data_IF_606881005839
#
_entry.id   IF_606881005839
#
_cell.length_a   1.000
_cell.length_b   1.000
_cell.length_c   1.000
_cell.angle_alpha   90.00
_cell.angle_beta   90.00
_cell.angle_gamma   90.00
#
_symmetry.space_group_name_H-M   'P 1'
#
loop_
_entity.id
_entity.type
_entity.pdbx_description
1 polymer ?
#
# COMPACT_ATOMS: atom_id res chain seq x y z
N UNK A 1 24.02 -1.98 -1.45
CA UNK A 1 23.52 -2.30 -3.19
C UNK A 1 25.14 -3.21 -3.41
N UNK A 2 25.15 -4.68 -3.50
CA UNK A 2 26.39 -5.59 -4.45
C UNK A 2 25.91 -5.49 -5.33
N UNK A 3 26.84 -5.47 -6.92
CA UNK A 3 26.44 -5.23 -7.95
C UNK A 3 25.39 -5.96 -8.60
N UNK A 4 24.45 -5.31 -9.17
CA UNK A 4 23.71 -5.98 -9.97
C UNK A 4 22.54 -7.01 -9.58
N UNK A 5 22.15 -7.17 -8.48
CA UNK A 5 20.97 -8.25 -7.75
C UNK A 5 20.32 -7.38 -7.05
N UNK A 6 19.12 -7.65 -6.45
CA UNK A 6 18.03 -7.66 -6.05
C UNK A 6 18.68 -8.56 -4.44
N UNK A 7 18.82 -8.38 -3.12
CA UNK A 7 19.34 -9.60 -2.42
C UNK A 7 18.96 -10.68 -1.78
N UNK A 8 19.12 -12.05 -1.39
CA UNK A 8 18.53 -12.76 -1.38
C UNK A 8 17.52 -12.29 -0.21
N UNK A 9 17.40 -11.65 0.89
CA UNK A 9 16.25 -11.37 1.77
C UNK A 9 15.79 -10.48 1.65
N UNK A 10 15.31 -10.36 0.71
CA UNK A 10 14.66 -9.04 0.62
C UNK A 10 13.27 -8.53 1.53
N UNK A 11 12.60 -10.03 1.97
CA UNK A 11 11.13 -10.02 2.60
C UNK A 11 12.00 -10.09 3.87
N UNK A 12 12.98 -10.36 4.24
CA UNK A 12 13.59 -10.22 5.70
C UNK A 12 14.34 -9.07 6.34
N UNK A 13 14.99 -7.98 5.25
CA UNK A 13 16.19 -6.90 5.54
C UNK A 13 14.66 -5.86 5.46
N UNK A 14 13.38 -6.27 4.57
CA UNK A 14 12.34 -5.40 4.62
C UNK A 14 12.29 -5.20 2.69
N UNK A 15 11.10 -4.88 2.66
CA UNK A 15 10.49 -3.99 1.69
C UNK A 15 9.10 -3.72 1.57
N UNK A 16 9.52 -2.12 0.67
CA UNK A 16 8.39 -1.31 0.84
C UNK A 16 7.77 -1.52 -0.64
N UNK A 17 6.39 -1.93 -1.03
CA UNK A 17 5.19 -2.18 -2.01
C UNK A 17 4.40 -0.87 -1.98
N UNK A 18 4.58 0.07 -3.15
CA UNK A 18 2.67 1.20 -3.27
C UNK A 18 2.30 0.34 -4.93
N UNK A 19 0.88 0.47 -4.47
CA UNK A 19 0.20 0.01 -5.86
C UNK A 19 -1.19 1.19 -6.04
N UNK A 20 -1.75 0.72 -6.73
CA UNK A 20 -3.20 1.80 -6.78
C UNK A 20 -4.02 0.62 -7.71
N UNK A 21 -5.34 0.23 -7.53
CA UNK A 21 -5.42 -1.00 -7.81
C UNK A 21 -7.58 -0.83 -7.61
N UNK A 22 -7.94 -1.64 -8.48
CA UNK A 22 -9.46 -1.47 -7.96
C UNK A 22 -9.91 -3.47 -8.67
N UNK A 23 -10.85 -3.78 -7.95
CA UNK A 23 -11.61 -5.47 -9.17
C UNK A 23 -12.96 -4.18 -9.80
N UNK A 24 -12.82 -4.58 -11.29
CA UNK A 24 -13.49 -3.61 -12.03
C UNK A 24 -15.03 -4.04 -11.98
N UNK A 25 -16.23 -3.30 -12.13
CA UNK A 25 -17.40 -4.31 -11.72
C UNK A 25 -17.86 -3.12 -13.29
N UNK A 26 -19.24 -3.78 -13.98
CA UNK A 26 -19.81 -2.88 -15.07
C UNK A 26 -20.37 -2.08 -14.47
N UNK A 27 -21.25 -1.31 -13.22
CA UNK A 27 -21.58 -0.20 -12.85
C UNK A 27 -20.49 0.85 -12.59
N UNK A 28 -18.84 0.69 -11.99
CA UNK A 28 -18.07 1.17 -12.16
C UNK A 28 -16.33 1.48 -13.05
N UNK A 29 -17.26 0.83 -14.31
CA UNK A 29 -15.97 1.03 -15.51
C UNK A 29 -17.07 1.63 -16.95
N UNK A 30 -16.15 2.58 -17.90
CA UNK A 30 -16.79 2.74 -18.94
C UNK A 30 -16.50 1.92 -20.05
N UNK A 31 -15.75 1.07 -19.82
CA UNK A 31 -14.77 0.26 -20.67
C UNK A 31 -15.18 -1.19 -20.69
N UNK A 32 -15.54 -1.58 -21.45
CA UNK A 32 -16.15 -3.16 -22.17
C UNK A 32 -15.34 -3.69 -21.37
N UNK A 33 -15.77 -4.87 -20.32
CA UNK A 33 -15.73 -6.08 -19.80
C UNK A 33 -15.90 -7.27 -20.14
N UNK A 34 -14.94 -8.59 -20.59
CA UNK A 34 -14.86 -9.53 -21.29
C UNK A 34 -15.67 -10.48 -20.60
N UNK A 35 -16.53 -11.24 -21.44
CA UNK A 35 -17.19 -12.32 -20.66
C UNK A 35 -16.30 -13.49 -20.28
N UNK A 36 -16.76 -14.06 -18.87
CA UNK A 36 -15.93 -15.17 -18.69
C UNK A 36 -15.97 -16.26 -19.26
N UNK A 37 -15.08 -16.74 -19.54
CA UNK A 37 -15.14 -18.60 -20.54
C UNK A 37 -14.49 -19.38 -18.85
N UNK A 38 -15.12 -19.79 -18.59
CA UNK A 38 -14.68 -20.69 -17.27
C UNK A 38 -14.05 -22.10 -17.36
N UNK A 39 -13.01 -22.72 -17.19
CA UNK A 39 -12.03 -23.55 -17.11
C UNK A 39 -12.86 -24.41 -17.15
N UNK A 40 -13.43 -25.72 -17.89
CA UNK A 40 -14.26 -26.82 -17.87
C UNK A 40 -15.90 -26.58 -17.75
N UNK A 41 -16.04 -25.65 -18.22
CA UNK A 41 -17.67 -24.75 -18.48
C UNK A 41 -17.59 -24.47 -20.05
N UNK A 42 -17.34 -25.06 -20.92
CA UNK A 42 -17.47 -24.25 -22.55
C UNK A 42 -18.49 -24.93 -22.92
N UNK A 43 -19.28 -26.02 -22.20
CA UNK A 43 -20.71 -26.78 -22.52
C UNK A 43 -21.59 -26.11 -22.31
N UNK A 44 -21.39 -24.96 -20.91
CA UNK A 44 -22.57 -23.72 -20.53
C UNK A 44 -22.66 -22.54 -21.27
N UNK A 45 -21.42 -22.28 -22.49
CA UNK A 45 -21.04 -21.06 -22.90
C UNK A 45 -20.61 -20.06 -22.12
N UNK A 46 -20.53 -19.05 -22.86
CA UNK A 46 -20.24 -17.45 -22.26
C UNK A 46 -21.09 -17.32 -21.17
N UNK A 47 -20.29 -16.37 -20.10
CA UNK A 47 -21.14 -16.04 -18.89
C UNK A 47 -20.63 -14.04 -18.81
N UNK A 48 -21.60 -13.69 -18.53
CA UNK A 48 -21.92 -12.29 -18.25
C UNK A 48 -20.64 -11.90 -17.13
N UNK A 49 -19.97 -10.94 -17.64
CA UNK A 49 -18.86 -10.76 -15.98
C UNK A 49 -19.09 -10.45 -15.14
N UNK A 50 -19.24 -10.40 -13.44
CA UNK A 50 -20.52 -10.40 -12.21
C UNK A 50 -20.05 -9.34 -12.25
N UNK A 51 -21.98 -9.16 -11.62
CA UNK A 51 -22.20 -7.59 -11.60
C UNK A 51 -21.23 -7.05 -9.98
N UNK A 52 -21.26 -7.89 -9.39
CA UNK A 52 -19.99 -7.66 -7.90
C UNK A 52 -18.62 -7.34 -8.36
N UNK A 53 -18.20 -7.67 -9.43
CA UNK A 53 -16.50 -7.98 -9.53
C UNK A 53 -16.25 -9.29 -9.47
N UNK A 54 -15.10 -9.66 -9.95
CA UNK A 54 -14.47 -10.81 -10.00
C UNK A 54 -12.75 -10.57 -9.65
N UNK A 55 -12.65 -10.73 -8.17
CA UNK A 55 -11.70 -10.44 -7.42
C UNK A 55 -10.35 -12.11 -7.87
N UNK A 56 -9.40 -12.13 -6.57
CA UNK A 56 -8.54 -13.45 -6.63
C UNK A 56 -8.55 -13.77 -5.43
N UNK A 57 -7.81 -15.17 -5.18
CA UNK A 57 -7.97 -15.95 -3.97
C UNK A 57 -6.69 -16.57 -3.53
N UNK A 58 -5.74 -15.89 -3.02
CA UNK A 58 -4.08 -16.03 -2.20
C UNK A 58 -4.32 -17.46 -2.62
N UNK A 59 -3.48 -18.36 -3.15
CA UNK A 59 -3.51 -19.96 -3.54
C UNK A 59 -1.71 -20.14 -4.40
N UNK A 60 -1.70 -21.30 -4.47
CA UNK A 60 -0.87 -21.98 -4.88
C UNK A 60 0.77 -21.78 -3.97
N UNK A 61 0.62 -21.60 -2.94
CA UNK A 61 1.67 -21.44 -1.86
C UNK A 61 1.91 -20.52 -1.69
N UNK A 62 0.78 -19.00 -1.28
CA UNK A 62 1.31 -18.03 -0.99
C UNK A 62 1.37 -16.90 -2.26
N UNK A 63 0.57 -17.21 -3.29
CA UNK A 63 0.65 -16.52 -4.70
C UNK A 63 -0.77 -15.73 -5.08
N UNK A 64 -0.24 -14.59 -5.22
CA UNK A 64 -1.67 -13.42 -5.18
C UNK A 64 -1.63 -12.31 -6.36
N UNK A 65 -2.65 -12.07 -6.89
CA UNK A 65 -2.44 -10.60 -7.52
C UNK A 65 -1.02 -9.80 -7.36
N UNK A 66 -0.37 -9.35 -6.62
CA UNK A 66 0.86 -8.99 -6.14
C UNK A 66 1.27 -9.92 -5.36
N UNK A 67 2.58 -10.31 -5.65
CA UNK A 67 3.63 -11.31 -5.00
C UNK A 67 4.81 -10.71 -5.20
N UNK A 68 5.43 -10.71 -3.78
CA UNK A 68 6.73 -10.58 -3.87
C UNK A 68 7.41 -11.80 -3.10
N UNK A 69 8.85 -12.38 -3.49
CA UNK A 69 9.11 -13.82 -3.58
C UNK A 69 10.84 -13.09 -2.97
N UNK A 70 11.26 -14.10 -2.28
CA UNK A 70 12.99 -13.79 -1.78
C UNK A 70 13.42 -14.74 -2.31
N UNK A 71 14.94 -14.78 -2.79
CA UNK A 71 15.28 -15.75 -3.31
C UNK A 71 16.00 -17.19 -2.16
N UNK A 72 16.02 -16.70 -0.34
CA UNK A 72 16.01 -16.76 0.82
C UNK A 72 15.10 -18.06 0.99
N UNK A 73 14.15 -18.36 0.23
CA UNK A 73 12.55 -18.81 0.09
C UNK A 73 11.80 -17.84 0.82
N UNK A 74 10.17 -17.97 0.76
CA UNK A 74 9.90 -17.69 1.24
C UNK A 74 8.44 -16.64 0.29
N UNK A 75 7.52 -16.34 0.11
CA UNK A 75 6.38 -14.98 -0.39
C UNK A 75 5.40 -14.53 0.47
N UNK A 76 5.19 -13.54 -0.13
CA UNK A 76 4.13 -12.62 0.78
C UNK A 76 3.73 -12.00 -0.41
N UNK A 77 2.26 -12.41 -0.83
CA UNK A 77 1.17 -11.99 -1.78
C UNK A 77 -0.27 -10.93 -1.10
N UNK A 78 -0.80 -10.34 -1.84
CA UNK A 78 -2.03 -9.60 -1.69
C UNK A 78 -2.83 -10.01 -3.27
N UNK A 79 -3.88 -9.96 -2.69
CA UNK A 79 -4.98 -10.12 -3.61
C UNK A 79 -6.63 -8.74 -3.36
N UNK A 80 -7.06 -8.38 -4.02
CA UNK A 80 -8.19 -7.46 -3.80
C UNK A 80 -9.02 -9.17 -4.05
N UNK A 81 -10.10 -9.01 -3.19
CA UNK A 81 -10.78 -9.83 -3.30
C UNK A 81 -12.49 -9.65 -2.67
N UNK A 82 -13.51 -9.98 -3.27
CA UNK A 82 -14.90 -9.92 -3.50
C UNK A 82 -15.48 -11.19 -2.58
N UNK A 83 -16.62 -11.30 -2.19
CA UNK A 83 -17.33 -11.78 -1.48
C UNK A 83 -18.17 -12.79 -1.89
N UNK A 84 -18.46 -13.08 -3.07
CA UNK A 84 -18.71 -14.03 -3.82
C UNK A 84 -17.94 -14.84 -4.48
N UNK A 85 -16.06 -14.71 -4.59
CA UNK A 85 -15.25 -15.21 -4.96
C UNK A 85 -15.12 -15.97 -4.51
N UNK A 86 -14.73 -17.34 -5.42
CA UNK A 86 -14.63 -19.24 -4.96
C UNK A 86 -13.33 -19.63 -6.09
N UNK A 87 -13.10 -20.83 -5.25
CA UNK A 87 -11.84 -20.89 -5.62
C UNK A 87 -12.45 -21.64 -7.16
N UNK A 88 -11.49 -21.79 -7.89
CA UNK A 88 -11.06 -22.43 -9.09
C UNK A 88 -12.83 -22.10 -10.04
N UNK A 89 -13.12 -20.87 -9.83
CA UNK A 89 -14.20 -20.37 -10.47
C UNK A 89 -15.63 -20.86 -10.50
N UNK A 90 -15.46 -21.83 -9.15
CA UNK A 90 -16.39 -22.61 -9.32
C UNK A 90 -17.94 -21.99 -8.66
N UNK A 91 -18.83 -21.74 -9.28
CA UNK A 91 -20.05 -21.23 -9.17
C UNK A 91 -21.10 -21.28 -8.39
N UNK A 92 -19.99 -22.82 -7.37
CA UNK A 92 -21.32 -23.23 -5.98
C UNK A 92 -20.14 -23.97 -4.86
N UNK A 93 -18.96 -22.88 -5.44
CA UNK A 93 -17.87 -23.43 -4.17
C UNK A 93 -17.92 -22.74 -3.04
N UNK A 94 -17.53 -22.42 -2.11
CA UNK A 94 -16.98 -22.02 -0.98
C UNK A 94 -16.55 -20.21 -1.30
N UNK A 95 -17.73 -19.57 -0.89
CA UNK A 95 -17.43 -18.26 -1.42
C UNK A 95 -16.16 -17.67 -0.41
N UNK A 96 -16.03 -16.59 -0.55
CA UNK A 96 -14.64 -16.10 0.48
C UNK A 96 -15.50 -14.92 1.29
N UNK A 97 -16.49 -14.66 1.26
CA UNK A 97 -17.10 -13.80 2.63
C UNK A 97 -16.19 -12.58 2.78
N UNK A 98 -15.29 -12.37 2.43
CA UNK A 98 -14.53 -11.05 2.79
C UNK A 98 -14.49 -10.43 1.54
N UNK A 99 -14.31 -8.77 1.98
CA UNK A 99 -14.24 -7.99 0.67
C UNK A 99 -12.90 -7.15 1.28
N UNK A 100 -12.50 -6.81 0.42
CA UNK A 100 -10.99 -5.90 0.62
C UNK A 100 -9.41 -6.72 -0.20
N UNK A 101 -8.51 -6.27 0.89
CA UNK A 101 -7.58 -6.43 0.73
C UNK A 101 -6.56 -7.75 1.20
N UNK A 102 -6.70 -9.05 0.74
CA UNK A 102 -6.43 -10.42 1.29
C UNK A 102 -4.79 -10.66 1.42
N UNK A 103 -3.92 -11.41 2.09
CA UNK A 103 -2.84 -11.67 2.25
C UNK A 103 -2.55 -13.36 2.51
N UNK A 104 -1.68 -13.79 2.87
CA UNK A 104 -1.02 -14.84 3.14
C UNK A 104 -1.71 -15.56 4.85
N UNK A 105 -2.12 -16.15 4.66
CA UNK A 105 -2.95 -16.40 5.92
C UNK A 105 -1.89 -16.39 7.42
N UNK A 106 -1.64 -16.47 8.66
CA UNK A 106 -1.00 -16.80 9.68
C UNK A 106 -1.14 -18.24 9.63
N UNK A 107 -0.26 -19.28 9.53
CA UNK A 107 -0.15 -20.55 9.84
C UNK A 107 1.40 -20.75 10.90
N UNK A 108 1.47 -20.19 11.83
CA UNK A 108 2.80 -20.61 12.22
C UNK A 108 4.28 -20.07 11.58
N UNK A 109 5.05 -20.68 11.83
CA UNK A 109 6.87 -19.96 11.70
C UNK A 109 7.19 -20.41 10.28
N UNK A 110 6.47 -22.11 9.86
CA UNK A 110 7.19 -22.65 8.75
C UNK A 110 7.27 -21.90 7.44
N UNK A 111 8.18 -21.67 6.71
CA UNK A 111 7.54 -22.10 4.84
C UNK A 111 6.92 -22.45 4.43
N UNK A 112 5.54 -22.82 4.06
CA UNK A 112 4.69 -23.46 3.84
C UNK A 112 3.44 -23.30 2.48
N UNK A 113 3.00 -24.41 2.28
CA UNK A 113 2.10 -24.41 0.92
C UNK A 113 0.82 -23.53 1.87
N UNK A 114 0.35 -24.35 2.97
CA UNK A 114 -0.73 -24.01 3.57
C UNK A 114 -0.44 -22.63 4.27
N UNK A 115 -0.88 -21.51 3.39
CA UNK A 115 -1.04 -20.00 3.49
C UNK A 115 -2.11 -19.57 2.66
N UNK A 116 -2.64 -19.98 1.74
CA UNK A 116 -3.70 -19.84 0.92
C UNK A 116 -4.61 -19.62 1.19
N UNK A 117 -5.77 -18.42 0.78
CA UNK A 117 -7.37 -18.19 0.96
C UNK A 117 -8.03 -19.26 1.83
N UNK A 118 -8.08 -20.82 1.65
CA UNK A 118 -8.77 -21.75 1.77
C UNK A 118 -7.66 -22.98 2.82
N UNK A 119 -6.52 -22.31 2.94
CA UNK A 119 -5.83 -23.10 4.15
C UNK A 119 -6.33 -23.05 5.39
N UNK A 120 -5.93 -23.54 6.29
CA UNK A 120 -5.54 -23.44 7.86
C UNK A 120 -5.01 -22.56 8.03
N UNK A 121 -4.82 -22.14 9.58
CA UNK A 121 -4.55 -20.73 9.97
C UNK A 121 -5.72 -19.47 9.81
N UNK A 122 -5.31 -18.44 10.63
CA UNK A 122 -6.26 -17.13 10.41
C UNK A 122 -5.49 -16.19 9.56
N UNK A 123 -7.45 -15.62 8.50
CA UNK A 123 -7.06 -14.76 7.62
C UNK A 123 -6.50 -13.47 7.93
N UNK A 124 -6.04 -13.02 6.99
CA UNK A 124 -5.42 -11.86 7.29
C UNK A 124 -5.28 -11.22 5.95
N UNK A 125 -6.20 -9.71 6.54
CA UNK A 125 -6.39 -8.81 5.29
C UNK A 125 -7.05 -7.29 5.73
N UNK A 126 -7.57 -6.39 5.02
CA UNK A 126 -7.86 -5.14 5.73
C UNK A 126 -9.63 -5.13 4.44
N UNK A 127 -10.20 -4.66 5.51
CA UNK A 127 -11.39 -4.56 5.09
C UNK A 127 -11.61 -3.51 4.40
N UNK A 128 -12.20 -3.47 3.35
CA UNK A 128 -12.65 -2.46 2.56
C UNK A 128 -13.65 -2.57 0.87
N UNK A 129 -13.67 -1.54 0.11
CA UNK A 129 -14.84 -1.85 -0.98
C UNK A 129 -13.54 -1.93 -1.89
N UNK A 130 -13.35 -3.20 -2.25
CA UNK A 130 -11.88 -3.07 -3.38
C UNK A 130 -12.72 -3.20 -4.83
N UNK A 131 -13.91 -2.59 -5.34
CA UNK A 131 -14.05 -2.37 -6.48
C UNK A 131 -14.37 -1.08 -6.55
N UNK A 132 -13.41 0.27 -5.07
CA UNK A 132 -13.17 1.32 -5.41
C UNK A 132 -11.46 1.41 -5.39
N UNK A 133 -11.25 2.49 -6.09
CA UNK A 133 -9.72 2.40 -6.18
C UNK A 133 -9.13 3.02 -5.04
N UNK A 134 -7.97 1.96 -4.57
CA UNK A 134 -7.73 2.36 -3.46
C UNK A 134 -5.93 2.33 -4.12
N UNK A 135 -5.39 3.27 -3.39
CA UNK A 135 -3.85 3.22 -3.13
C UNK A 135 -3.71 2.46 -1.67
N UNK A 136 -2.40 1.54 -1.90
CA UNK A 136 -1.93 0.83 -1.00
C UNK A 136 -0.36 1.10 -1.21
N UNK A 137 -0.04 1.39 0.36
CA UNK A 137 1.34 1.59 0.56
C UNK A 137 1.75 0.72 1.90
N UNK A 138 2.42 -0.30 1.10
CA UNK A 138 2.80 -1.81 2.46
C UNK A 138 4.27 -2.27 2.52
N UNK A 139 4.45 -2.23 3.74
CA UNK A 139 5.44 -2.64 4.22
C UNK A 139 5.87 -3.72 4.87
N UNK A 140 7.00 -4.81 4.23
CA UNK A 140 6.92 -6.05 4.99
C UNK A 140 8.55 -5.94 5.37
N UNK A 141 8.47 -6.52 6.68
CA UNK A 141 10.00 -6.94 7.00
C UNK A 141 9.97 -8.65 8.10
N UNK A 142 10.64 -9.12 8.40
CA UNK A 142 10.90 -10.07 9.14
C UNK A 142 10.10 -10.07 10.35
N UNK A 143 8.99 -10.74 10.58
CA UNK A 143 8.84 -10.81 12.17
C UNK A 143 9.52 -11.21 13.46
N UNK A 144 9.25 -10.26 14.30
CA UNK A 144 10.74 -10.75 15.24
C UNK A 144 9.73 -10.82 16.76
N UNK A 145 8.19 -11.73 16.40
CA UNK A 145 7.68 -11.75 17.91
C UNK A 145 8.04 -13.17 17.94
N UNK A 146 8.49 -13.94 16.57
CA UNK A 146 8.33 -15.23 16.46
C UNK A 146 6.71 -16.35 16.09
N UNK A 147 5.90 -15.34 15.73
CA UNK A 147 4.48 -16.06 15.40
C UNK A 147 4.66 -16.06 14.21
N UNK A 148 4.79 -15.49 13.09
CA UNK A 148 5.15 -15.58 11.69
C UNK A 148 6.23 -15.87 11.01
N UNK A 149 6.47 -15.26 9.90
CA UNK A 149 7.45 -15.30 9.26
C UNK A 149 8.15 -13.57 8.72
N UNK A 150 6.77 -12.63 8.88
CA UNK A 150 6.71 -11.24 8.10
C UNK A 150 5.89 -10.78 8.98
N UNK A 151 6.41 -9.48 9.79
CA UNK A 151 5.25 -8.26 9.67
C UNK A 151 4.84 -7.38 8.45
N UNK A 152 3.51 -7.14 8.00
CA UNK A 152 3.51 -6.45 7.11
C UNK A 152 2.46 -5.47 7.51
N UNK A 153 2.57 -4.40 7.17
CA UNK A 153 2.12 -2.89 7.51
C UNK A 153 1.15 -2.62 6.26
N UNK A 154 -0.27 -2.03 6.48
CA UNK A 154 -0.97 -1.90 5.19
C UNK A 154 -1.24 -0.09 5.38
N UNK A 155 -0.96 0.73 4.91
CA UNK A 155 -1.59 1.75 4.57
C UNK A 155 -2.18 2.12 3.09
N UNK A 156 -3.77 2.81 3.84
CA UNK A 156 -4.65 2.68 2.53
C UNK A 156 -4.68 4.16 2.33
N UNK A 157 -5.11 4.72 1.06
CA UNK A 157 -5.69 6.00 1.00
C UNK A 157 -4.74 6.99 1.26
N UNK A 158 -3.62 7.26 1.46
CA UNK A 158 -2.73 8.25 2.22
C UNK A 158 -2.44 8.24 3.66
N UNK A 159 -2.98 7.43 4.26
CA UNK A 159 -3.04 7.22 5.65
C UNK A 159 -1.65 7.08 6.18
N UNK A 160 -1.50 7.65 7.51
CA UNK A 160 0.04 7.19 8.06
C UNK A 160 -0.54 6.15 9.28
N UNK A 161 -1.24 5.64 9.28
CA UNK A 161 -1.61 4.66 10.66
C UNK A 161 -1.92 3.30 9.72
N UNK A 162 -1.18 2.09 9.88
CA UNK A 162 -1.05 1.05 8.97
C UNK A 162 -2.00 -0.09 10.16
N UNK A 163 -2.79 -0.93 9.26
CA UNK A 163 -3.15 -2.16 10.17
C UNK A 163 -1.86 -3.25 9.60
N UNK A 164 -1.98 -3.79 11.30
CA UNK A 164 -0.53 -4.43 10.92
C UNK A 164 -1.02 -5.72 11.39
N UNK A 165 -0.26 -6.83 10.39
CA UNK A 165 -0.27 -8.25 10.18
C UNK A 165 0.81 -8.86 10.46
N UNK A 166 0.92 -9.89 11.23
CA UNK A 166 2.04 -11.12 10.89
C UNK A 166 1.27 -12.20 10.33
N UNK A 167 2.32 -12.52 9.38
CA UNK A 167 2.03 -13.72 7.94
C UNK A 167 2.92 -14.77 8.10
N UNK A 168 2.46 -15.80 7.39
CA UNK A 168 3.37 -16.70 7.24
C UNK A 168 3.40 -17.13 5.78
N UNK A 169 5.09 -16.75 5.74
CA UNK A 169 5.50 -16.90 4.23
C UNK A 169 5.13 -17.97 3.27
N UNK A 170 4.40 -18.02 2.36
CA UNK A 170 4.15 -19.23 1.24
C UNK A 170 5.55 -19.44 0.80
N UNK A 171 5.28 -21.14 -0.09
CA UNK A 171 6.67 -21.57 -0.77
C UNK A 171 6.21 -21.65 -1.65
N UNK A 172 4.90 -20.90 -2.15
CA UNK A 172 5.28 -20.65 -4.05
C UNK A 172 6.35 -20.26 -4.79
N UNK A 173 7.01 -20.44 -5.64
CA UNK A 173 7.65 -20.10 -6.60
C UNK A 173 7.72 -20.03 -7.91
N UNK A 174 7.68 -19.60 -9.15
CA UNK A 174 7.47 -19.56 -10.44
C UNK A 174 9.16 -19.62 -11.22
N UNK A 175 10.28 -18.81 -10.48
CA UNK A 175 11.51 -19.00 -10.49
C UNK A 175 12.35 -19.22 -9.30
N UNK A 176 13.33 -20.23 -9.29
CA UNK A 176 14.68 -20.89 -8.43
C UNK A 176 15.54 -20.09 -8.56
N UNK A 177 15.81 -19.43 -6.66
CA UNK A 177 17.07 -19.27 -6.56
C UNK A 177 17.10 -17.74 -7.15
N UNK A 178 16.24 -16.86 -7.29
CA UNK A 178 16.19 -14.97 -7.46
C UNK A 178 14.82 -14.79 -6.34
N UNK A 179 15.02 -13.80 -6.40
CA UNK A 179 13.93 -12.41 -5.75
C UNK A 179 12.97 -11.59 -6.61
N UNK A 180 11.77 -11.64 -6.53
CA UNK A 180 10.80 -10.97 -7.52
C UNK A 180 9.49 -10.76 -7.14
N UNK A 181 9.08 -9.53 -8.00
CA UNK A 181 7.56 -8.87 -7.77
C UNK A 181 7.36 -9.68 -8.98
N UNK A 182 6.30 -10.29 -8.71
CA UNK A 182 5.21 -11.17 -9.39
C UNK A 182 3.49 -10.37 -9.56
N UNK A 183 3.17 -10.01 -11.08
CA UNK A 183 1.77 -9.66 -11.05
C UNK A 183 1.07 -10.48 -11.62
N UNK A 184 -0.66 -11.03 -10.83
CA UNK A 184 -1.49 -12.30 -11.60
C UNK A 184 -1.64 -13.14 -11.11
N UNK A 185 -2.23 -14.12 -11.58
CA UNK A 185 -3.05 -14.89 -10.91
C UNK A 185 -2.35 -16.29 -10.97
N UNK A 186 -1.87 -17.00 -10.17
CA UNK A 186 -1.33 -18.60 -10.27
C UNK A 186 -2.01 -19.78 -10.93
N UNK A 187 -3.31 -19.36 -10.25
CA UNK A 187 -4.54 -20.96 -10.42
C UNK A 187 -5.35 -21.37 -11.75
N UNK A 188 -4.88 -22.26 -12.52
CA UNK A 188 -5.57 -22.00 -13.48
C UNK A 188 -6.90 -22.24 -13.86
N UNK A 189 -7.59 -22.44 -13.10
CA UNK A 189 -9.10 -22.58 -13.10
C UNK A 189 -10.04 -21.17 -12.85
N UNK A 190 -9.29 -20.09 -12.02
CA UNK A 190 -9.67 -19.13 -11.42
C UNK A 190 -9.95 -18.02 -12.42
N UNK A 191 -11.15 -17.28 -13.08
CA UNK A 191 -10.92 -16.29 -13.63
C UNK A 191 -10.96 -15.34 -12.76
N UNK A 192 -10.24 -14.25 -13.18
CA UNK A 192 -10.22 -12.86 -12.29
C UNK A 192 -10.04 -11.21 -12.89
N UNK A 193 -10.09 -10.35 -12.42
CA UNK A 193 -9.79 -9.35 -13.10
C UNK A 193 -9.37 -8.09 -12.37
N UNK A 194 -8.15 -7.39 -12.45
CA UNK A 194 -7.72 -6.14 -12.01
C UNK A 194 -7.56 -5.02 -12.75
N UNK A 195 -8.37 -3.75 -12.56
CA UNK A 195 -7.62 -2.73 -12.72
C UNK A 195 -6.59 -1.95 -11.72
N UNK A 196 -4.82 -1.66 -12.76
CA UNK A 196 -4.08 -1.21 -12.20
C UNK A 196 -3.70 -0.23 -12.64
N UNK A 197 -3.25 0.95 -12.06
CA UNK A 197 -2.95 2.42 -12.42
C UNK A 197 -1.19 2.30 -12.24
N UNK A 198 -0.26 1.82 -11.11
CA UNK A 198 0.70 1.89 -11.05
C UNK A 198 1.09 0.36 -10.01
N UNK A 199 2.26 0.11 -10.28
CA UNK A 199 3.25 -0.37 -9.21
C UNK A 199 4.52 0.31 -8.74
N UNK A 200 4.91 0.45 -7.54
CA UNK A 200 6.16 0.87 -7.10
C UNK A 200 6.65 -0.05 -5.76
N UNK A 201 8.01 0.22 -6.28
CA UNK A 201 8.46 -0.52 -4.93
C UNK A 201 9.67 -0.17 -4.79
N UNK A 202 10.29 0.06 -3.29
CA UNK A 202 11.54 0.09 -2.79
C UNK A 202 12.11 -0.98 -1.82
N UNK A 203 13.57 -1.59 -2.44
CA UNK A 203 14.01 -2.52 -0.98
C UNK A 203 14.26 -1.67 0.32
N UNK A 204 14.11 -2.71 1.50
CA UNK A 204 14.16 -1.23 2.91
C UNK A 204 12.67 -1.33 3.27
N UNK A 205 12.13 -1.61 4.74
CA UNK A 205 11.19 -0.65 4.90
C UNK A 205 10.88 0.48 5.35
N UNK A 206 9.92 0.99 4.55
CA UNK A 206 10.21 2.54 4.16
C UNK A 206 8.64 2.94 4.33
N UNK A 207 7.96 3.92 5.82
CA UNK A 207 6.92 4.44 6.09
C UNK A 207 6.74 5.69 5.25
N UNK A 208 5.31 4.96 4.72
CA UNK A 208 4.61 6.35 3.91
C UNK A 208 5.34 7.65 4.05
N UNK A 209 5.64 8.48 3.28
CA UNK A 209 6.45 9.56 3.59
C UNK A 209 5.17 10.46 4.27
N UNK A 210 5.76 11.26 5.17
CA UNK A 210 5.19 11.99 6.61
C UNK A 210 4.25 13.46 5.25
N UNK A 211 2.88 13.60 5.99
CA UNK A 211 2.73 14.75 4.87
C UNK A 211 3.74 16.29 5.36
N UNK A 212 4.31 16.95 4.43
CA UNK A 212 5.21 18.48 5.62
C UNK A 212 4.47 18.96 6.43
N UNK A 213 4.65 18.52 7.47
CA UNK A 213 4.69 19.56 8.76
C UNK A 213 4.11 21.15 8.23
N UNK A 214 2.74 21.56 8.77
CA UNK A 214 2.38 22.95 8.12
C UNK A 214 3.22 23.88 8.86
N UNK A 215 3.82 25.13 7.92
CA UNK A 215 4.86 26.11 8.06
C UNK A 215 4.24 26.85 9.55
N UNK A 216 5.02 26.58 10.81
CA UNK A 216 4.80 27.12 12.12
C UNK A 216 5.55 28.10 12.43
N UNK A 217 5.16 29.30 13.34
CA UNK A 217 6.07 29.85 14.26
C UNK A 217 6.72 28.96 15.07
N UNK A 218 7.77 28.95 15.42
CA UNK A 218 8.61 28.32 16.79
C UNK A 218 8.50 29.96 17.89
N UNK A 219 8.62 29.59 19.25
CA UNK A 219 8.23 31.06 20.43
C UNK A 219 9.11 32.08 19.72
N UNK A 220 8.98 33.08 19.66
CA UNK A 220 9.26 34.40 19.10
C UNK A 220 10.40 34.81 20.01
N UNK A 221 11.44 35.06 20.30
CA UNK A 221 12.47 35.40 20.62
C UNK A 221 12.57 36.94 20.56
N UNK A 222 12.77 37.91 21.75
CA UNK A 222 13.56 38.92 21.70
C UNK A 222 14.70 39.10 21.79
N UNK A 223 15.79 39.48 21.08
CA UNK A 223 17.59 39.86 21.06
C UNK A 223 17.50 41.50 21.25
N UNK A 224 17.89 42.24 21.76
CA UNK A 224 18.11 43.55 22.26
C UNK A 224 16.50 44.06 21.85
N UNK A 225 17.16 45.25 20.74
CA UNK A 225 16.52 45.78 20.02
C UNK A 225 16.01 45.31 18.71
N UNK A 226 15.54 43.90 18.54
CA UNK A 226 15.24 42.81 17.56
C UNK A 226 14.20 42.03 18.41
N UNK A 227 13.48 41.16 17.38
CA UNK A 227 13.01 39.77 17.33
C UNK A 227 13.60 39.05 16.27
N UNK A 228 13.65 37.84 17.09
CA UNK A 228 13.95 36.46 15.92
C UNK A 228 12.96 35.94 15.85
N UNK A 229 12.72 36.07 14.66
CA UNK A 229 11.32 35.03 13.77
C UNK A 229 12.23 33.63 13.06
N UNK A 230 11.85 32.89 14.00
CA UNK A 230 12.10 30.82 13.73
C UNK A 230 10.84 30.03 13.14
N UNK A 231 10.69 29.65 11.95
CA UNK A 231 9.76 28.86 11.44
C UNK A 231 10.95 27.29 11.29
N UNK A 232 9.89 26.70 11.59
CA UNK A 232 10.12 25.51 11.07
C UNK A 232 8.75 24.55 9.97
N UNK A 233 8.37 23.38 9.53
CA UNK A 233 7.92 23.24 7.74
C UNK A 233 8.11 23.68 6.67
N UNK A 234 8.77 24.15 6.38
CA UNK A 234 8.82 25.04 4.93
C UNK A 234 8.03 26.58 5.14
N UNK A 235 7.65 26.86 3.98
CA UNK A 235 6.63 28.04 3.76
C UNK A 235 7.64 29.36 4.24
N UNK A 236 7.32 30.53 3.16
CA UNK A 236 7.68 32.01 2.85
C UNK A 236 6.99 32.72 4.07
N UNK A 237 8.13 33.39 4.65
CA UNK A 237 7.69 34.33 5.71
C UNK A 237 7.23 35.47 4.95
N UNK A 238 6.30 36.30 5.54
CA UNK A 238 5.88 37.29 4.73
C UNK A 238 5.21 38.41 6.01
N UNK A 239 5.21 39.91 5.59
CA UNK A 239 4.92 40.98 6.31
C UNK A 239 3.65 41.57 6.11
N UNK A 240 3.06 42.91 6.21
CA UNK A 240 2.27 43.32 5.94
C UNK A 240 2.22 44.28 7.57
N UNK A 241 1.53 46.00 7.36
CA UNK A 241 1.95 46.87 7.92
C UNK A 241 0.29 46.87 8.78
N UNK A 242 -0.89 46.02 8.02
CA UNK A 242 -2.02 45.66 8.92
C UNK A 242 -2.03 44.16 9.45
N UNK A 243 -3.12 43.52 10.05
CA UNK A 243 -3.54 42.28 10.48
C UNK A 243 -4.19 42.26 9.07
N UNK A 244 -4.63 42.96 8.59
CA UNK A 244 -5.61 42.20 7.24
C UNK A 244 -5.26 41.97 5.81
N UNK A 245 -3.68 42.91 5.92
CA UNK A 245 -3.15 42.83 4.69
C UNK A 245 -2.51 44.20 4.22
N UNK A 246 -2.40 44.28 2.97
CA UNK A 246 -1.65 43.38 1.98
C UNK A 246 -0.74 42.76 2.64
N UNK A 247 -0.42 41.30 2.77
CA UNK A 247 0.80 40.57 2.86
C UNK A 247 1.99 39.99 1.36
N UNK A 248 3.11 40.42 1.70
CA UNK A 248 4.25 40.68 0.57
C UNK A 248 5.12 39.24 1.26
N UNK A 249 5.63 38.70 0.48
CA UNK A 249 7.04 38.35 0.98
C UNK A 249 8.28 38.65 1.40
N UNK A 250 8.47 38.38 2.41
CA UNK A 250 9.55 38.73 3.07
C UNK A 250 10.93 37.71 2.32
N UNK A 251 11.97 38.59 1.91
CA UNK A 251 13.09 37.93 1.40
C UNK A 251 14.16 37.26 3.00
N UNK A 252 14.51 36.40 3.10
CA UNK A 252 15.39 35.73 3.85
C UNK A 252 14.85 34.31 4.01
N UNK A 253 15.98 33.41 5.04
CA UNK A 253 15.67 32.57 4.91
C UNK A 253 15.12 32.15 6.96
N UNK A 254 14.27 31.13 7.42
CA UNK A 254 15.03 31.22 9.45
C UNK A 254 15.70 30.81 9.66
N UNK A 255 16.51 30.83 10.63
CA UNK A 255 15.99 32.26 11.73
C UNK A 255 15.75 33.57 10.57
N UNK A 256 14.96 33.94 11.01
CA UNK A 256 14.62 35.95 10.31
C UNK A 256 14.96 36.96 11.60
N UNK A 257 15.98 38.07 12.03
CA UNK A 257 16.06 38.85 12.60
C UNK A 257 15.51 39.77 12.14
N UNK A 258 14.44 40.33 12.84
CA UNK A 258 13.73 42.08 12.69
C UNK A 258 14.38 42.91 13.36
N UNK A 259 13.97 43.70 13.33
CA UNK A 259 14.66 45.30 14.58
C UNK A 259 13.22 46.10 14.50
N UNK A 260 13.39 45.84 16.11
CA UNK A 260 11.96 46.61 16.41
C UNK A 260 12.32 48.22 16.51
N UNK A 261 11.71 48.84 14.97
CA UNK A 261 12.06 49.86 14.97
C UNK A 261 11.14 50.18 13.64
N UNK A 262 11.04 51.21 13.75
CA UNK A 262 10.19 51.68 12.27
C UNK A 262 8.77 51.96 12.48
N UNK A 263 7.76 51.19 11.58
CA UNK A 263 5.95 50.90 11.44
C UNK A 263 5.94 49.39 12.03
N UNK A 264 4.91 49.49 12.89
CA UNK A 264 4.20 48.24 13.07
C UNK A 264 4.04 46.96 11.80
N UNK A 265 4.74 46.16 12.13
CA UNK A 265 4.23 44.79 10.95
C UNK A 265 3.70 44.24 11.68
N UNK A 266 2.84 42.88 10.41
CA UNK A 266 2.25 41.65 11.33
C UNK A 266 2.94 40.65 10.31
N UNK A 267 3.45 39.56 11.00
CA UNK A 267 3.85 38.19 10.25
C UNK A 267 2.86 36.96 9.96
N UNK A 268 3.04 36.43 8.82
CA UNK A 268 2.30 35.41 8.68
C UNK A 268 3.34 34.39 7.70
N UNK A 269 3.10 32.82 8.02
CA UNK A 269 3.72 32.27 7.15
C UNK A 269 2.49 31.59 5.98
N UNK A 270 3.46 31.77 4.55
CA UNK A 270 2.47 31.21 3.78
C UNK A 270 3.34 29.76 3.04
N UNK A 271 2.29 29.10 2.49
CA UNK A 271 2.49 27.70 1.98
C UNK A 271 3.76 27.50 1.09
#
# INVERSE_FOLDING_TARGET
MTAEGAPDTILDDGITISFRARIPTPKKTTAPLDKIYADGQSESGEKPYPEGGDGYLVSDGGKGNITVKQAANGAVAFALTVPNDTFGGSPTGTKANFSGLTMNRLNGTDIVAAVNFDSPGELRGVELDPTEWHEFWIVIKADTTGVGNYSVQVFVDGSTQPTTHIVTAGNGSDFGGISYLAIGGSRTAESWALDLDFVAYKIGAELPPKPAEPPKFSPVVRQGNSIVLTWTGGGTLQAADGVAGPYADVTGASPLTVPLSGTQKFYRLKR
#
